data_IF_429057159776
#
_entry.id   IF_429057159776
#
_cell.length_a   1.000
_cell.length_b   1.000
_cell.length_c   1.000
_cell.angle_alpha   90.00
_cell.angle_beta   90.00
_cell.angle_gamma   90.00
#
_symmetry.space_group_name_H-M   'P 1'
#
loop_
_entity.id
_entity.type
_entity.pdbx_description
1 polymer ?
#
# COMPACT_ATOMS: atom_id res chain seq x y z
N UNK A 1 5.50 35.19 47.23
CA UNK A 1 6.45 34.46 46.35
C UNK A 1 5.33 33.52 45.65
N UNK A 2 5.75 33.95 44.01
CA UNK A 2 5.32 33.72 42.94
C UNK A 2 5.92 32.14 42.80
N UNK A 3 4.66 31.10 43.00
CA UNK A 3 4.81 29.76 42.83
C UNK A 3 4.78 29.69 41.27
N UNK A 4 6.13 29.15 40.62
CA UNK A 4 6.20 28.51 39.00
C UNK A 4 5.04 27.59 38.75
N UNK A 5 4.12 27.42 37.89
CA UNK A 5 3.03 25.80 37.89
C UNK A 5 4.56 25.09 37.41
N UNK A 6 4.06 24.11 38.08
CA UNK A 6 5.15 22.68 37.74
C UNK A 6 4.82 22.47 36.68
N UNK A 7 5.87 22.44 35.77
CA UNK A 7 5.08 21.63 34.27
C UNK A 7 5.64 20.08 34.72
N UNK A 8 3.91 19.35 35.12
CA UNK A 8 4.10 18.57 34.78
C UNK A 8 4.37 17.81 33.30
N UNK A 9 5.44 17.08 33.35
CA UNK A 9 6.18 16.32 32.26
C UNK A 9 4.95 14.90 32.03
N UNK A 10 4.04 15.18 30.84
CA UNK A 10 3.32 14.34 30.57
C UNK A 10 4.47 12.96 30.53
N UNK A 11 4.02 12.13 31.45
CA UNK A 11 4.81 10.94 31.33
C UNK A 11 4.00 9.95 30.67
N UNK A 12 4.98 9.28 29.11
CA UNK A 12 4.83 8.55 28.06
C UNK A 12 4.08 7.27 28.80
N UNK A 13 2.74 7.34 28.46
CA UNK A 13 1.42 6.69 28.39
C UNK A 13 1.24 5.48 27.25
N UNK A 14 1.03 4.01 27.69
CA UNK A 14 0.93 3.54 26.81
C UNK A 14 -0.30 3.07 26.96
N UNK A 15 -0.88 2.87 25.78
CA UNK A 15 -2.52 2.60 25.09
C UNK A 15 -2.50 1.28 24.96
N UNK A 16 -3.23 0.77 25.52
CA UNK A 16 -3.53 -0.73 25.37
C UNK A 16 -5.00 -0.85 24.38
N UNK A 17 -5.93 0.16 24.12
CA UNK A 17 -6.83 0.31 23.92
C UNK A 17 -8.00 0.12 24.37
N UNK A 18 -8.15 -0.31 25.83
CA UNK A 18 -8.98 -0.59 26.35
C UNK A 18 -8.61 0.35 27.99
N UNK A 19 -7.11 0.39 27.69
CA UNK A 19 -6.67 1.32 29.58
C UNK A 19 -5.43 1.87 29.40
N UNK A 20 -5.28 3.18 29.50
CA UNK A 20 -3.81 4.21 29.44
C UNK A 20 -3.53 3.42 30.84
N UNK A 21 -1.96 3.17 30.69
CA UNK A 21 -0.97 3.37 31.58
C UNK A 21 0.46 3.58 31.39
N UNK A 22 0.54 4.05 32.96
CA UNK A 22 2.39 4.69 32.46
C UNK A 22 2.75 3.34 32.27
N UNK A 23 3.81 3.98 31.26
CA UNK A 23 4.74 3.30 30.58
C UNK A 23 6.11 2.74 31.77
N UNK A 24 6.26 3.08 32.46
CA UNK A 24 7.33 2.33 33.54
C UNK A 24 5.90 1.25 34.51
N UNK A 25 4.69 1.35 34.78
CA UNK A 25 4.03 0.11 35.02
C UNK A 25 3.66 -0.93 34.33
N UNK A 26 4.25 -0.89 32.79
CA UNK A 26 3.63 -1.95 32.23
C UNK A 26 5.04 -2.76 31.57
N UNK A 27 4.73 -4.17 31.56
CA UNK A 27 6.16 -4.80 31.85
C UNK A 27 6.21 -5.62 30.45
N UNK A 28 5.09 -5.19 29.23
CA UNK A 28 5.27 -6.09 28.19
C UNK A 28 6.05 -5.17 26.86
N UNK A 29 6.64 -5.77 26.24
CA UNK A 29 7.42 -5.25 25.18
C UNK A 29 6.12 -4.45 24.18
N UNK A 30 6.02 -3.27 24.58
CA UNK A 30 5.74 -2.66 23.73
C UNK A 30 6.47 -1.10 22.52
N UNK A 31 5.82 -0.46 21.47
CA UNK A 31 6.36 0.54 20.55
C UNK A 31 5.52 1.35 20.59
N UNK A 32 5.35 3.16 20.66
CA UNK A 32 4.06 3.66 20.44
C UNK A 32 4.56 4.76 19.82
N UNK A 33 3.99 5.01 18.14
CA UNK A 33 4.38 6.12 18.10
C UNK A 33 3.43 7.29 17.94
N UNK A 34 3.82 8.68 17.85
CA UNK A 34 3.07 9.80 17.68
C UNK A 34 2.57 10.08 16.35
N UNK A 35 1.29 10.82 16.09
CA UNK A 35 1.49 11.28 14.45
C UNK A 35 2.24 12.37 13.95
N UNK A 36 3.26 12.76 14.50
CA UNK A 36 4.32 13.30 14.33
C UNK A 36 5.16 12.68 13.48
N UNK A 37 5.83 11.54 14.43
CA UNK A 37 6.80 10.95 14.43
C UNK A 37 6.23 9.52 12.90
N UNK A 38 5.06 9.14 13.14
CA UNK A 38 4.33 8.71 11.52
C UNK A 38 4.20 9.30 10.56
N UNK A 39 4.20 11.00 10.75
CA UNK A 39 4.32 11.66 9.30
C UNK A 39 5.37 11.70 9.05
N UNK A 40 7.02 11.90 9.67
CA UNK A 40 7.95 12.08 9.84
C UNK A 40 8.71 10.99 8.66
N UNK A 41 8.05 9.96 8.99
CA UNK A 41 7.90 8.50 8.36
C UNK A 41 7.34 8.31 6.60
N UNK A 42 6.52 8.86 6.77
CA UNK A 42 5.71 8.78 5.48
C UNK A 42 4.28 8.87 5.78
N UNK A 43 3.56 9.30 4.52
CA UNK A 43 2.04 10.71 4.62
C UNK A 43 1.32 8.93 3.99
N UNK A 44 1.51 8.45 3.28
CA UNK A 44 0.39 7.57 2.39
C UNK A 44 -0.54 7.09 3.07
N UNK A 45 -0.03 5.95 4.26
CA UNK A 45 -0.81 5.66 5.30
C UNK A 45 -0.05 5.13 6.79
N UNK A 46 -1.10 4.57 7.39
CA UNK A 46 -0.06 4.26 8.87
C UNK A 46 0.47 3.17 8.73
N UNK A 47 0.34 2.08 8.10
CA UNK A 47 1.11 1.29 8.13
C UNK A 47 2.59 1.25 7.33
N UNK A 48 2.64 1.67 6.25
CA UNK A 48 3.61 2.14 5.42
C UNK A 48 4.92 3.05 6.57
N UNK A 49 4.06 3.80 7.13
CA UNK A 49 5.01 4.68 8.49
C UNK A 49 5.37 3.92 9.09
N UNK A 50 4.47 2.76 10.02
CA UNK A 50 5.30 1.67 11.08
C UNK A 50 5.79 1.15 10.62
N UNK A 51 5.84 0.35 9.23
CA UNK A 51 6.46 -0.12 8.37
C UNK A 51 8.17 0.62 8.63
N UNK A 52 8.22 1.93 8.31
CA UNK A 52 9.41 2.26 8.39
C UNK A 52 10.50 2.84 9.45
N UNK A 53 9.17 3.02 10.88
CA UNK A 53 9.49 2.91 11.94
C UNK A 53 9.96 1.36 12.44
N UNK A 54 9.51 0.92 12.51
CA UNK A 54 9.01 -0.65 13.42
C UNK A 54 9.78 -1.88 12.57
N UNK A 55 10.94 -2.34 12.83
CA UNK A 55 11.57 -3.53 11.70
C UNK A 55 10.68 -4.49 12.16
N UNK A 56 10.08 -4.39 13.25
CA UNK A 56 9.06 -5.39 14.26
C UNK A 56 7.68 -6.12 13.19
N UNK A 57 7.61 -5.13 12.47
CA UNK A 57 6.37 -4.68 11.72
C UNK A 57 6.71 -4.82 10.15
N UNK A 58 6.15 -6.29 9.48
CA UNK A 58 6.77 -6.15 8.07
C UNK A 58 5.52 -6.03 7.30
N UNK A 59 5.28 -5.53 6.09
CA UNK A 59 4.15 -5.77 4.71
C UNK A 59 4.96 -6.12 4.12
N UNK A 60 4.48 -7.81 3.15
CA UNK A 60 4.80 -8.25 2.35
C UNK A 60 3.71 -8.19 1.62
N UNK A 61 4.10 -7.60 0.17
CA UNK A 61 3.83 -6.95 -1.10
C UNK A 61 3.79 -8.33 -1.75
N UNK A 62 2.23 -8.80 -1.94
CA UNK A 62 2.57 -10.25 -3.26
C UNK A 62 2.67 -9.01 -4.72
N UNK A 63 4.19 -9.62 -5.12
CA UNK A 63 4.48 -9.34 -6.62
C UNK A 63 3.66 -9.63 -7.76
N UNK A 64 3.05 -10.83 -7.47
CA UNK A 64 2.33 -11.55 -8.43
C UNK A 64 0.99 -10.87 -8.96
N UNK A 65 0.47 -9.85 -7.89
CA UNK A 65 -1.04 -9.28 -8.16
C UNK A 65 -0.23 -7.54 -8.76
N UNK A 66 0.82 -7.26 -9.03
CA UNK A 66 1.37 -6.11 -8.82
C UNK A 66 0.86 -5.22 -8.18
N UNK A 67 0.80 -3.91 -8.92
CA UNK A 67 0.16 -3.03 -7.62
C UNK A 67 -1.38 -2.70 -7.28
N UNK A 68 -1.58 -4.20 -7.52
CA UNK A 68 -3.72 -3.92 -7.66
C UNK A 68 -4.19 -3.05 -5.96
N UNK A 69 -4.93 -1.86 -6.13
CA UNK A 69 -5.34 -0.98 -5.10
C UNK A 69 -6.04 -2.53 -4.25
N UNK A 70 -7.08 -3.38 -4.71
CA UNK A 70 -7.86 -3.71 -3.95
C UNK A 70 -7.32 -5.01 -3.42
N UNK A 71 -6.19 -5.15 -3.76
CA UNK A 71 -5.20 -6.19 -2.84
C UNK A 71 -4.75 -5.91 -1.54
N UNK A 72 -5.03 -6.71 -0.42
CA UNK A 72 -4.56 -6.07 1.02
C UNK A 72 -3.16 -6.77 1.26
N UNK A 73 -2.10 -6.31 1.95
CA UNK A 73 -1.17 -6.91 2.19
C UNK A 73 -1.04 -8.00 2.68
N UNK A 74 -0.23 -9.06 3.03
CA UNK A 74 -0.21 -9.92 4.29
C UNK A 74 1.07 -8.87 5.22
N UNK A 75 0.37 -8.95 6.60
CA UNK A 75 0.89 -7.82 7.14
C UNK A 75 1.27 -9.00 8.51
N UNK A 76 2.65 -8.57 8.97
CA UNK A 76 3.17 -9.48 10.24
C UNK A 76 4.05 -8.89 11.48
N UNK A 77 3.38 -9.09 12.59
CA UNK A 77 4.26 -8.54 13.81
C UNK A 77 5.53 -9.63 14.08
N UNK A 78 6.68 -9.25 14.06
CA UNK A 78 7.57 -11.23 14.79
C UNK A 78 7.38 -12.18 13.79
N UNK A 79 6.99 -11.76 12.84
CA UNK A 79 6.99 -13.14 11.43
C UNK A 79 5.64 -14.11 11.86
N UNK A 80 6.09 -15.03 10.89
CA UNK A 80 5.13 -15.89 10.78
C UNK A 80 4.62 -16.86 11.95
N UNK A 81 3.41 -17.24 12.81
CA UNK A 81 3.76 -18.34 13.70
C UNK A 81 2.81 -19.59 12.91
N UNK A 82 1.86 -19.18 11.88
CA UNK A 82 1.57 -20.54 10.95
C UNK A 82 2.06 -21.07 9.92
N UNK A 83 2.00 -22.26 9.79
CA UNK A 83 2.44 -22.48 8.47
C UNK A 83 1.71 -22.14 7.04
N UNK A 84 2.86 -21.77 6.54
CA UNK A 84 2.26 -21.67 5.34
C UNK A 84 1.18 -22.71 4.18
N UNK A 85 -0.32 -21.53 3.77
CA UNK A 85 -1.41 -22.54 3.24
C UNK A 85 -3.14 -22.56 3.67
N UNK A 86 -2.73 -21.80 5.75
CA UNK A 86 -3.88 -22.03 5.82
C UNK A 86 -5.00 -21.13 5.29
N UNK A 87 -4.54 -19.62 4.62
CA UNK A 87 -5.32 -18.62 4.01
C UNK A 87 -6.07 -18.74 3.06
N UNK A 88 -5.56 -20.04 2.27
CA UNK A 88 -6.71 -20.52 0.57
C UNK A 88 -7.89 -21.18 1.79
N UNK A 89 -7.75 -21.61 2.47
CA UNK A 89 -8.72 -22.94 3.34
C UNK A 89 -9.61 -21.84 4.28
N UNK A 90 -8.98 -20.77 5.26
CA UNK A 90 -9.85 -20.46 6.41
C UNK A 90 -10.86 -19.07 5.34
N UNK A 91 -9.98 -18.62 4.50
CA UNK A 91 -10.45 -17.24 3.96
C UNK A 91 -9.52 -16.10 4.72
N UNK A 92 -9.09 -16.02 6.04
CA UNK A 92 -8.40 -15.45 6.54
C UNK A 92 -6.97 -15.61 6.62
N UNK A 93 -5.93 -14.52 6.93
CA UNK A 93 -4.73 -15.03 6.87
C UNK A 93 -4.42 -15.42 8.64
N UNK A 94 -3.90 -16.71 8.75
CA UNK A 94 -3.73 -16.83 10.31
C UNK A 94 -2.42 -15.74 10.97
N UNK A 95 -1.72 -15.76 10.82
CA UNK A 95 -0.36 -14.60 10.85
C UNK A 95 -0.96 -12.87 11.05
N UNK A 96 -2.26 -12.50 10.50
CA UNK A 96 -2.55 -11.24 11.06
C UNK A 96 -2.66 -11.12 11.98
N UNK A 97 -1.76 -9.96 12.27
CA UNK A 97 -1.89 -9.02 13.75
C UNK A 97 -3.80 -8.69 13.96
N UNK A 98 -3.90 -8.74 15.34
CA UNK A 98 -4.91 -7.73 15.26
C UNK A 98 -5.37 -6.98 15.32
N UNK A 99 -6.30 -5.83 14.72
CA UNK A 99 -6.42 -4.27 14.47
C UNK A 99 -7.11 -3.93 15.74
N UNK A 100 -6.79 -2.49 16.17
CA UNK A 100 -7.90 -2.43 17.23
C UNK A 100 -8.22 -0.78 17.08
N UNK A 101 -9.11 -0.29 16.50
CA UNK A 101 -9.34 1.24 16.60
C UNK A 101 -10.31 2.07 17.47
N UNK A 102 -9.63 2.93 18.15
CA UNK A 102 -10.44 3.55 19.19
C UNK A 102 -11.56 2.47 20.12
N UNK A 103 -10.60 1.20 21.00
CA UNK A 103 -10.82 0.38 21.26
C UNK A 103 -11.62 -0.73 20.63
N UNK A 104 -12.27 -0.50 19.33
CA UNK A 104 -12.71 -1.82 18.89
C UNK A 104 -12.45 -2.56 17.72
N UNK A 105 -12.10 -3.52 17.89
CA UNK A 105 -12.09 -4.55 16.32
C UNK A 105 -12.29 -4.20 15.37
N UNK A 106 -11.18 -3.57 14.53
CA UNK A 106 -11.42 -3.55 12.84
C UNK A 106 -10.39 -4.26 11.90
N UNK A 107 -10.71 -4.38 10.89
CA UNK A 107 -10.23 -5.09 9.80
C UNK A 107 -9.03 -4.38 9.18
N UNK A 108 -8.55 -4.92 8.20
CA UNK A 108 -7.04 -4.51 7.72
C UNK A 108 -7.34 -3.01 6.67
N UNK A 109 -8.80 -3.38 5.77
CA UNK A 109 -8.74 -2.29 5.23
C UNK A 109 -9.25 -1.30 5.61
N UNK A 110 -9.87 -1.23 6.73
CA UNK A 110 -10.44 0.13 7.40
C UNK A 110 -8.93 0.32 7.90
N UNK A 111 -8.14 0.14 8.32
CA UNK A 111 -6.79 1.04 8.75
C UNK A 111 -6.11 1.62 7.27
N UNK A 112 -6.01 0.50 6.60
CA UNK A 112 -5.20 1.24 5.39
C UNK A 112 -6.06 2.26 4.54
N UNK A 113 -7.35 2.62 4.89
CA UNK A 113 -8.26 3.68 4.35
C UNK A 113 -8.01 4.58 5.48
N UNK A 114 -7.59 4.78 6.50
CA UNK A 114 -7.45 5.66 7.43
C UNK A 114 -6.88 6.69 7.03
N UNK A 115 -7.11 7.95 7.35
CA UNK A 115 -6.52 8.79 7.30
C UNK A 115 -5.23 9.26 8.01
N UNK A 116 -4.38 9.79 7.97
CA UNK A 116 -3.40 9.71 8.54
C UNK A 116 -3.72 11.13 9.75
N UNK A 117 -4.24 12.06 9.47
CA UNK A 117 -4.27 13.20 9.99
C UNK A 117 -5.51 12.86 10.93
N UNK A 118 -5.98 11.72 11.17
CA UNK A 118 -7.28 11.72 11.78
C UNK A 118 -6.60 10.98 13.23
N UNK A 119 -5.40 10.41 13.00
CA UNK A 119 -4.66 9.18 13.97
C UNK A 119 -3.94 10.23 14.83
N UNK A 120 -4.05 10.23 15.91
CA UNK A 120 -3.29 11.04 17.12
C UNK A 120 -1.90 9.95 17.68
N UNK A 121 -2.34 8.68 17.61
CA UNK A 121 -1.14 7.67 18.12
C UNK A 121 -1.08 6.04 17.96
N UNK A 122 0.10 5.56 17.54
CA UNK A 122 -0.06 4.11 17.25
C UNK A 122 0.61 3.28 18.02
N UNK A 123 -0.11 2.40 18.77
CA UNK A 123 0.76 1.04 19.76
C UNK A 123 0.63 -0.51 19.54
N UNK A 124 1.91 -0.65 18.92
CA UNK A 124 2.23 -2.11 19.31
C UNK A 124 2.31 -2.87 19.82
N UNK A 125 1.53 -3.83 20.30
CA UNK A 125 1.86 -4.94 21.82
C UNK A 125 2.57 -6.17 20.95
N UNK A 126 3.69 -6.52 21.36
CA UNK A 126 4.35 -7.61 20.82
C UNK A 126 4.47 -8.92 21.26
N UNK A 127 4.50 -8.59 22.15
CA UNK A 127 4.55 -9.67 23.52
C UNK A 127 3.37 -10.39 23.76
N UNK A 128 3.05 -11.67 24.54
CA UNK A 128 1.87 -12.17 25.02
C UNK A 128 1.22 -11.70 26.24
N UNK A 129 2.79 -10.78 27.63
CA UNK A 129 2.43 -10.28 28.55
C UNK A 129 1.08 -8.88 27.99
N UNK A 130 1.41 -7.72 26.87
CA UNK A 130 0.73 -7.09 26.01
C UNK A 130 -0.44 -7.43 25.76
N UNK A 131 -0.47 -8.51 24.96
CA UNK A 131 -1.51 -8.91 24.03
C UNK A 131 -2.64 -9.54 25.03
N UNK A 132 -2.71 -10.00 26.40
CA UNK A 132 -3.02 -10.86 27.05
C UNK A 132 -4.83 -10.69 27.14
N UNK A 133 -4.98 -9.15 27.24
CA UNK A 133 -5.91 -8.28 27.50
C UNK A 133 -6.99 -9.02 25.88
N UNK A 134 -6.38 -9.45 25.15
CA UNK A 134 -7.46 -9.76 23.82
C UNK A 134 -7.07 -11.09 23.43
N UNK A 135 -6.98 -12.03 24.46
CA UNK A 135 -6.70 -13.39 24.03
C UNK A 135 -6.30 -13.92 23.15
N UNK A 136 -6.40 -15.59 22.63
CA UNK A 136 -5.99 -16.06 21.26
C UNK A 136 -6.08 -15.48 19.99
N UNK A 137 -6.91 -14.66 19.54
CA UNK A 137 -6.69 -13.78 18.54
C UNK A 137 -5.69 -12.89 18.81
N UNK A 138 -4.90 -12.19 19.56
CA UNK A 138 -4.23 -11.72 19.99
C UNK A 138 -2.69 -12.44 19.65
N UNK A 139 -2.82 -13.57 19.63
CA UNK A 139 -1.35 -14.05 19.42
C UNK A 139 -0.12 -13.88 18.18
N UNK A 140 -0.45 -13.36 17.44
CA UNK A 140 0.02 -12.58 16.18
C UNK A 140 0.64 -10.74 16.32
N UNK A 141 0.48 -10.65 17.69
CA UNK A 141 0.43 -9.16 18.11
C UNK A 141 -0.90 -8.21 17.54
N UNK A 142 -0.78 -7.05 18.59
CA UNK A 142 -2.00 -6.31 17.99
C UNK A 142 -1.45 -4.69 17.74
N UNK A 143 -2.40 -4.26 16.99
CA UNK A 143 -2.40 -2.78 16.58
C UNK A 143 -3.01 -1.53 17.20
N UNK A 144 -2.67 -1.33 18.12
CA UNK A 144 -4.01 -0.80 18.55
C UNK A 144 -3.88 1.05 18.04
N UNK A 145 -4.73 1.59 17.05
CA UNK A 145 -4.87 2.86 16.83
C UNK A 145 -5.70 3.85 17.74
N UNK A 146 -5.39 5.08 17.94
CA UNK A 146 -6.04 6.02 18.80
C UNK A 146 -6.47 7.03 17.77
N UNK A 147 -7.72 7.72 17.49
CA UNK A 147 -7.79 8.77 16.58
C UNK A 147 -7.73 10.11 17.96
N UNK A 148 -7.66 11.27 17.23
CA UNK A 148 -7.59 12.67 17.45
C UNK A 148 -9.06 12.55 17.99
N UNK A 149 -9.31 13.75 19.23
CA UNK A 149 -10.38 13.58 20.05
C UNK A 149 -10.73 14.86 19.53
N UNK A 150 -11.92 15.05 18.73
CA UNK A 150 -12.37 16.76 18.59
C UNK A 150 -12.11 18.05 19.54
N UNK A 151 -12.11 18.57 19.08
CA UNK A 151 -11.71 20.00 20.01
C UNK A 151 -12.97 20.32 20.51
N UNK A 152 -13.62 20.97 20.96
CA UNK A 152 -15.34 21.46 21.51
C UNK A 152 -14.51 23.07 21.10
N UNK A 153 -15.41 23.74 20.73
CA UNK A 153 -15.40 25.05 19.96
C UNK A 153 -15.93 25.40 18.75
N UNK A 154 -15.49 26.23 18.22
CA UNK A 154 -16.27 26.92 16.86
C UNK A 154 -15.95 25.66 16.06
N UNK A 155 -17.51 25.79 14.90
CA UNK A 155 -17.06 24.93 13.61
C UNK A 155 -15.16 24.96 13.09
N UNK A 156 -15.01 23.94 13.05
CA UNK A 156 -13.59 23.87 12.20
C UNK A 156 -13.38 22.69 10.73
N UNK A 157 -12.92 23.19 9.73
CA UNK A 157 -13.14 22.58 8.49
C UNK A 157 -12.10 22.52 8.30
N UNK A 158 -11.30 21.41 7.99
CA UNK A 158 -10.00 20.89 7.29
C UNK A 158 -10.52 19.81 6.25
N UNK A 159 -9.40 20.37 5.19
CA UNK A 159 -9.80 19.43 3.43
C UNK A 159 -8.13 19.25 3.09
N UNK A 160 -7.72 17.83 3.19
CA UNK A 160 -6.84 16.74 3.03
C UNK A 160 -6.60 16.75 1.81
N UNK A 161 -5.87 16.71 0.59
CA UNK A 161 -5.56 16.21 -0.63
C UNK A 161 -4.19 15.14 -0.66
N UNK A 162 -4.06 14.08 -0.64
CA UNK A 162 -3.10 13.30 -1.04
C UNK A 162 -3.13 12.74 -2.72
N UNK A 163 -1.67 13.19 -3.20
CA UNK A 163 -1.76 12.64 -4.66
C UNK A 163 -0.23 12.16 -4.70
N UNK A 164 -0.33 10.61 -5.63
CA UNK A 164 0.62 9.83 -5.51
C UNK A 164 0.68 9.27 -7.41
N UNK A 165 1.36 9.67 -7.82
CA UNK A 165 2.02 9.00 -9.21
C UNK A 165 3.20 7.65 -9.32
N UNK A 166 2.87 6.51 -9.99
CA UNK A 166 3.31 5.70 -10.20
C UNK A 166 3.96 5.06 -11.65
N UNK A 167 4.75 5.36 -11.86
CA UNK A 167 5.44 4.70 -13.67
C UNK A 167 6.33 3.81 -13.25
N UNK A 168 5.84 2.69 -14.35
CA UNK A 168 6.13 1.19 -14.41
C UNK A 168 7.95 1.60 -14.92
N UNK A 169 8.54 0.97 -13.95
CA UNK A 169 10.21 1.16 -14.81
C UNK A 169 10.16 -0.54 -16.03
N UNK A 170 10.15 0.19 -17.35
CA UNK A 170 10.37 -0.82 -18.10
C UNK A 170 11.75 -0.99 -18.81
N UNK A 171 12.67 -0.17 -18.09
CA UNK A 171 14.08 0.14 -18.72
C UNK A 171 14.96 -1.42 -18.14
N UNK A 172 14.63 -2.17 -17.20
CA UNK A 172 15.31 -2.97 -16.59
C UNK A 172 15.46 -4.31 -17.23
N UNK A 173 14.37 -4.53 -18.16
CA UNK A 173 14.50 -5.88 -19.02
C UNK A 173 15.40 -5.54 -20.51
N UNK A 174 15.97 -4.58 -21.01
CA UNK A 174 16.26 -3.88 -22.23
C UNK A 174 15.87 -4.49 -23.23
N UNK A 175 14.58 -5.00 -23.45
CA UNK A 175 14.43 -5.66 -24.78
C UNK A 175 14.04 -4.82 -25.51
N UNK A 176 14.42 -5.29 -27.01
CA UNK A 176 14.04 -4.83 -28.13
C UNK A 176 12.81 -4.46 -28.05
N UNK A 177 12.60 -3.04 -28.33
CA UNK A 177 11.56 -2.82 -29.59
C UNK A 177 11.18 -3.16 -31.25
N UNK A 178 9.91 -3.10 -31.81
CA UNK A 178 9.63 -3.45 -32.91
C UNK A 178 10.43 -3.09 -34.42
N UNK A 179 11.17 -1.48 -33.71
CA UNK A 179 12.18 -1.72 -34.84
C UNK A 179 13.63 -1.76 -34.89
N UNK A 180 13.77 -2.32 -33.41
CA UNK A 180 15.04 -2.69 -33.53
C UNK A 180 15.48 -4.30 -33.27
N UNK A 181 13.99 -5.20 -33.07
CA UNK A 181 13.61 -6.49 -33.81
C UNK A 181 13.81 -6.74 -34.89
N UNK A 182 12.90 -5.41 -35.97
CA UNK A 182 13.20 -5.70 -37.39
C UNK A 182 15.01 -5.51 -37.98
N UNK A 183 15.26 -4.52 -37.35
CA UNK A 183 17.12 -4.45 -37.96
C UNK A 183 17.64 -5.52 -37.49
N UNK A 184 17.53 -6.26 -35.86
CA UNK A 184 18.05 -6.92 -35.37
C UNK A 184 17.83 -9.00 -36.98
N UNK A 185 16.59 -8.78 -37.33
CA UNK A 185 16.49 -9.68 -38.05
C UNK A 185 16.78 -9.40 -39.54
N UNK A 186 17.09 -8.27 -40.14
CA UNK A 186 17.72 -7.88 -40.79
C UNK A 186 19.44 -8.26 -41.12
N UNK A 187 20.04 -7.90 -40.03
CA UNK A 187 21.20 -8.18 -39.73
C UNK A 187 21.56 -9.20 -39.86
N UNK A 188 20.96 -9.91 -38.84
CA UNK A 188 20.58 -11.44 -39.17
C UNK A 188 20.09 -12.47 -39.79
N UNK A 189 20.23 -11.60 -41.31
CA UNK A 189 19.97 -12.23 -42.65
C UNK A 189 18.66 -13.25 -42.72
N UNK A 190 17.94 -13.07 -41.69
CA UNK A 190 16.55 -13.81 -41.51
C UNK A 190 15.27 -13.53 -42.63
N UNK A 191 15.63 -12.68 -43.36
CA UNK A 191 14.92 -11.76 -44.41
C UNK A 191 15.35 -12.58 -46.03
N UNK A 192 16.76 -13.14 -45.79
CA UNK A 192 17.60 -13.24 -46.93
C UNK A 192 16.94 -14.41 -47.80
N UNK A 193 16.78 -14.82 -48.89
CA UNK A 193 16.74 -16.06 -49.53
C UNK A 193 18.35 -16.77 -49.30
N UNK A 194 18.24 -18.16 -48.59
CA UNK A 194 19.17 -18.81 -48.57
C UNK A 194 19.78 -19.54 -49.87
N UNK A 195 20.68 -19.69 -50.32
CA UNK A 195 20.82 -20.73 -51.60
C UNK A 195 20.32 -21.65 -51.75
N UNK A 196 19.57 -21.53 -52.77
CA UNK A 196 18.98 -22.58 -54.08
C UNK A 196 19.89 -23.97 -53.65
N UNK A 197 19.46 -24.82 -52.02
CA UNK A 197 20.40 -25.85 -51.92
C UNK A 197 20.63 -26.22 -50.52
N UNK A 198 20.38 -25.64 -49.67
CA UNK A 198 20.32 -26.10 -48.25
C UNK A 198 19.02 -26.30 -47.50
N UNK A 199 18.32 -27.24 -47.70
CA UNK A 199 16.91 -27.67 -46.95
C UNK A 199 17.02 -27.70 -45.85
N UNK A 200 18.26 -27.24 -44.73
CA UNK A 200 18.34 -27.22 -43.66
C UNK A 200 17.93 -26.10 -42.73
N UNK A 201 17.67 -24.94 -43.35
CA UNK A 201 17.40 -23.82 -42.63
C UNK A 201 16.07 -23.33 -42.90
N UNK A 202 15.22 -24.55 -41.56
CA UNK A 202 13.80 -23.99 -41.09
C UNK A 202 13.78 -22.80 -40.31
N UNK A 203 13.39 -21.80 -40.91
CA UNK A 203 13.27 -20.40 -40.67
C UNK A 203 12.09 -20.56 -39.59
N UNK A 204 12.01 -20.41 -38.35
CA UNK A 204 11.01 -20.26 -37.34
C UNK A 204 9.91 -19.23 -37.30
N UNK A 205 10.38 -18.55 -38.23
CA UNK A 205 9.24 -17.19 -38.69
C UNK A 205 8.18 -17.97 -39.86
N UNK A 206 8.71 -19.20 -40.87
CA UNK A 206 8.10 -19.23 -41.58
C UNK A 206 6.88 -20.36 -40.72
N UNK A 207 6.97 -20.83 -40.19
CA UNK A 207 6.38 -21.30 -39.38
C UNK A 207 4.98 -20.81 -38.45
N UNK A 208 5.12 -20.02 -37.91
CA UNK A 208 4.87 -19.06 -37.43
C UNK A 208 3.78 -17.99 -38.27
N UNK A 209 4.06 -18.18 -39.48
CA UNK A 209 3.14 -17.10 -40.14
C UNK A 209 1.92 -17.59 -41.09
N UNK A 210 2.20 -19.09 -41.26
CA UNK A 210 1.31 -19.97 -41.76
C UNK A 210 1.02 -19.93 -43.09
N UNK A 211 2.10 -19.15 -43.95
CA UNK A 211 2.03 -19.05 -45.87
C UNK A 211 3.07 -18.27 -46.12
N UNK A 212 3.04 -18.77 -47.17
CA UNK A 212 4.49 -18.83 -48.21
C UNK A 212 4.84 -17.10 -48.74
N UNK A 213 4.42 -15.82 -48.08
CA UNK A 213 5.05 -14.83 -48.20
C UNK A 213 6.60 -14.61 -48.61
N UNK A 214 7.14 -14.46 -49.59
CA UNK A 214 8.63 -14.46 -50.02
C UNK A 214 8.71 -13.61 -48.67
N UNK A 215 10.37 -13.81 -48.41
CA UNK A 215 10.74 -12.96 -46.80
C UNK A 215 11.00 -11.92 -47.36
N UNK A 216 11.56 -11.08 -48.79
CA UNK A 216 11.11 -9.65 -48.96
C UNK A 216 9.77 -9.13 -48.72
N UNK A 217 9.07 -9.92 -49.13
CA UNK A 217 7.56 -9.56 -48.87
C UNK A 217 7.17 -9.53 -47.42
N UNK A 218 7.32 -10.23 -46.55
CA UNK A 218 7.24 -10.51 -45.06
C UNK A 218 8.46 -9.17 -44.50
N UNK A 219 9.32 -9.04 -44.98
CA UNK A 219 10.04 -7.52 -44.36
C UNK A 219 9.18 -6.49 -44.33
N UNK A 220 8.73 -6.55 -45.96
CA UNK A 220 8.02 -5.11 -46.59
C UNK A 220 6.97 -4.54 -45.39
N UNK A 221 6.27 -5.87 -45.41
CA UNK A 221 5.15 -5.65 -44.76
C UNK A 221 4.99 -5.49 -42.61
N UNK A 222 6.28 -6.18 -42.48
CA UNK A 222 6.69 -5.89 -40.87
C UNK A 222 7.06 -4.22 -41.23
N UNK A 223 8.18 -4.08 -41.90
CA UNK A 223 8.41 -2.44 -42.19
C UNK A 223 7.38 -1.54 -42.30
N UNK A 224 6.25 -1.81 -42.64
CA UNK A 224 4.84 -1.09 -42.93
C UNK A 224 4.44 -0.95 -41.49
N UNK A 225 4.16 -2.18 -40.65
CA UNK A 225 3.49 -1.76 -39.42
C UNK A 225 4.22 -1.09 -39.05
N UNK A 226 5.40 -1.16 -38.52
CA UNK A 226 6.37 -0.27 -37.97
C UNK A 226 6.25 1.20 -38.16
N UNK A 227 5.97 1.18 -39.26
CA UNK A 227 6.38 2.79 -39.88
C UNK A 227 4.79 2.94 -39.52
N UNK A 228 3.68 2.35 -39.24
CA UNK A 228 2.18 2.65 -38.75
C UNK A 228 2.19 2.81 -37.30
N UNK A 229 3.21 2.56 -36.59
CA UNK A 229 3.49 2.91 -35.11
C UNK A 229 3.33 1.64 -34.35
N UNK A 230 2.99 0.18 -35.00
CA UNK A 230 3.14 -1.00 -34.34
C UNK A 230 4.22 -1.40 -33.34
N UNK A 231 4.09 -1.25 -32.28
CA UNK A 231 5.08 -2.23 -31.52
C UNK A 231 5.28 -3.19 -31.02
N UNK A 232 5.76 -3.99 -30.95
CA UNK A 232 5.82 -5.09 -30.36
C UNK A 232 6.61 -5.58 -28.83
N UNK A 233 6.13 -3.83 -27.89
CA UNK A 233 7.16 -3.60 -27.06
C UNK A 233 6.19 -4.75 -25.64
N UNK A 234 6.10 -5.71 -25.70
CA UNK A 234 4.64 -6.13 -25.12
C UNK A 234 4.85 -6.00 -23.59
N UNK A 235 5.96 -5.65 -22.99
CA UNK A 235 5.82 -5.39 -21.67
C UNK A 235 5.00 -3.94 -21.14
N UNK A 236 5.16 -3.51 -21.89
CA UNK A 236 3.90 -1.81 -22.15
C UNK A 236 2.80 -2.32 -22.19
N UNK A 237 2.20 -3.27 -22.85
CA UNK A 237 0.88 -3.44 -23.31
C UNK A 237 -0.25 -3.69 -21.95
N UNK A 238 0.18 -4.44 -20.88
CA UNK A 238 -0.24 -5.01 -19.98
C UNK A 238 -0.71 -3.67 -18.53
N UNK A 239 0.43 -2.60 -18.86
CA UNK A 239 1.14 -1.55 -18.03
C UNK A 239 0.46 -0.38 -18.62
N UNK A 240 0.00 0.59 -17.47
CA UNK A 240 0.06 1.87 -17.42
C UNK A 240 0.57 2.71 -15.78
N UNK A 241 -0.01 4.06 -16.17
CA UNK A 241 0.85 5.24 -15.49
C UNK A 241 -0.37 4.96 -14.12
N UNK A 242 -0.19 4.52 -13.07
CA UNK A 242 -1.16 4.48 -12.09
C UNK A 242 -0.82 5.93 -11.23
N UNK A 243 -2.03 6.51 -11.30
CA UNK A 243 -2.72 7.84 -10.24
C UNK A 243 -3.62 7.29 -9.06
N UNK A 244 -2.91 7.69 -8.21
CA UNK A 244 -3.95 7.40 -6.95
C UNK A 244 -3.93 8.91 -6.27
N UNK A 245 -5.12 9.47 -5.62
CA UNK A 245 -5.22 10.26 -5.13
C UNK A 245 -6.17 10.09 -4.12
N UNK A 246 -6.38 11.05 -3.26
CA UNK A 246 -7.43 11.04 -1.78
C UNK A 246 -7.71 12.38 -1.63
N UNK A 247 -9.03 12.60 -1.15
CA UNK A 247 -9.57 13.63 -1.01
C UNK A 247 -10.20 13.15 0.42
N UNK A 248 -10.19 14.10 1.78
CA UNK A 248 -10.61 14.14 2.81
C UNK A 248 -11.31 15.09 3.26
N UNK A 249 -12.65 15.33 4.01
CA UNK A 249 -12.74 16.44 4.34
C UNK A 249 -13.63 15.72 6.06
N UNK A 250 -12.56 17.31 6.84
CA UNK A 250 -12.85 17.19 8.19
C UNK A 250 -13.56 17.78 8.77
N UNK A 251 -14.64 17.59 9.30
CA UNK A 251 -15.97 18.98 10.08
C UNK A 251 -15.53 18.60 11.72
N UNK A 252 -15.33 19.12 11.89
CA UNK A 252 -15.34 19.26 13.71
C UNK A 252 -15.77 20.69 14.44
N UNK A 253 -16.53 20.30 15.66
CA UNK A 253 -16.76 21.43 16.42
C UNK A 253 -17.39 21.05 17.92
N UNK A 254 -17.66 21.88 19.01
CA UNK A 254 -17.95 21.17 19.65
C UNK A 254 -18.74 22.34 20.92
N UNK A 255 -19.95 21.98 21.36
CA UNK A 255 -20.34 23.12 22.68
C UNK A 255 -20.25 22.72 23.96
N UNK A 256 -19.72 23.90 24.56
CA UNK A 256 -20.07 24.12 25.75
C UNK A 256 -21.33 24.13 26.95
N UNK A 257 -21.88 23.39 27.67
CA UNK A 257 -23.00 24.23 28.13
C UNK A 257 -23.36 23.39 29.70
N UNK A 258 -24.25 24.24 30.14
CA UNK A 258 -24.39 24.03 31.95
C UNK A 258 -23.71 24.92 33.04
N UNK A 259 -24.17 24.64 33.65
CA UNK A 259 -23.49 26.39 34.94
C UNK A 259 -21.67 25.47 34.67
N UNK A 260 -21.01 26.66 34.46
CA UNK A 260 -19.87 26.57 34.83
C UNK A 260 -19.00 25.72 33.73
N UNK A 261 -19.29 25.33 32.54
CA UNK A 261 -19.04 24.96 31.46
C UNK A 261 -18.44 23.58 31.53
N UNK A 262 -19.29 22.75 32.87
CA UNK A 262 -19.07 21.23 32.92
C UNK A 262 -19.13 20.54 32.15
N UNK A 263 -19.98 20.50 30.59
CA UNK A 263 -20.92 19.78 30.19
C UNK A 263 -20.08 19.84 28.71
N UNK A 264 -19.74 18.90 27.75
CA UNK A 264 -19.15 19.87 26.62
C UNK A 264 -19.59 18.52 25.83
N UNK A 265 -20.50 18.70 24.18
CA UNK A 265 -20.77 18.09 23.25
C UNK A 265 -19.72 18.31 21.88
N UNK A 266 -19.13 17.12 21.57
CA UNK A 266 -18.32 17.48 20.71
C UNK A 266 -18.94 16.55 19.59
N UNK A 267 -18.46 16.88 18.16
CA UNK A 267 -19.04 16.38 16.91
C UNK A 267 -17.60 16.11 16.20
N UNK A 268 -17.80 15.30 15.36
CA UNK A 268 -16.78 15.01 13.73
C UNK A 268 -17.30 14.37 13.16
N UNK A 269 -17.51 14.64 11.69
CA UNK A 269 -17.87 14.41 10.46
C UNK A 269 -16.40 14.35 9.94
N UNK A 270 -16.42 13.04 8.92
CA UNK A 270 -15.18 12.55 7.90
C UNK A 270 -16.16 12.16 7.19
N UNK A 271 -15.58 12.90 5.74
CA UNK A 271 -15.68 12.46 4.37
C UNK A 271 -14.59 12.29 3.77
N UNK A 272 -14.29 11.07 3.35
CA UNK A 272 -13.19 10.51 2.69
C UNK A 272 -13.28 9.64 1.28
N UNK A 273 -12.87 9.96 0.41
CA UNK A 273 -12.90 9.60 -1.07
C UNK A 273 -11.45 9.60 -1.36
N UNK A 274 -11.29 7.56 -1.91
CA UNK A 274 -9.83 7.44 -2.35
C UNK A 274 -9.66 6.13 -3.69
N UNK A 275 -10.23 7.11 -4.68
CA UNK A 275 -9.88 6.43 -6.00
C UNK A 275 -8.71 6.53 -6.54
N UNK A 276 -8.49 4.60 -7.31
CA UNK A 276 -6.85 4.45 -7.09
C UNK A 276 -7.14 3.61 -8.69
N UNK A 277 -6.06 3.37 -9.08
CA UNK A 277 -5.73 2.53 -10.06
C UNK A 277 -4.34 2.26 -10.01
N UNK A 278 -4.36 0.88 -10.42
CA UNK A 278 -2.91 0.05 -10.20
C UNK A 278 -1.88 0.36 -11.28
N UNK A 279 -1.01 0.23 -11.74
CA UNK A 279 0.11 0.20 -12.68
C UNK A 279 -0.29 -0.64 -13.90
N UNK A 280 -1.15 -2.03 -13.79
CA UNK A 280 -2.01 -3.01 -14.33
C UNK A 280 -2.60 -2.55 -15.22
N UNK A 281 -2.90 -2.51 -16.24
CA UNK A 281 -4.42 -1.80 -16.57
C UNK A 281 -5.44 -3.25 -16.28
N UNK A 282 -6.69 -2.35 -15.80
CA UNK A 282 -8.06 -3.19 -15.40
C UNK A 282 -7.76 -2.83 -13.83
N UNK A 283 -6.84 -2.70 -13.02
CA UNK A 283 -6.72 -2.99 -12.04
C UNK A 283 -7.65 -1.42 -11.97
N UNK A 284 -8.28 -1.54 -11.02
CA UNK A 284 -9.37 0.12 -10.39
C UNK A 284 -10.12 0.14 -8.89
N UNK A 285 -9.95 1.05 -8.35
CA UNK A 285 -10.65 0.74 -6.84
C UNK A 285 -11.64 2.20 -6.83
#
# INVERSE_FOLDING_TARGET
>A
IQLAPAVETIEDVVVTGIYRRKKESFTGSTSTYKVEDLKAAGTQNVLQSIRTLDPSFKINVNNQFGSDPNRLPDVEIRGKSSVMGLKEEYGTDPNQPLFILDGFETDLQTVMDLNMNRVASVTLLKDAASTAIYGSRAANGVLVIETKVPEGGKLRFSYTFNGSIQVPDLTSYNLMNASELLEYFEKAQLFNNGNKGDNTSTNIYEDLVGGNPGRQNLYTLLSKEVENGVDSYWLSQPLQTSVQHSHSLMLEGGVRFGEKDRRSMRYQVNLSAAPSNGVMKGSKR
#
